data_IF_883887294595
#
_entry.id   IF_883887294595
#
_cell.length_a   1.000
_cell.length_b   1.000
_cell.length_c   1.000
_cell.angle_alpha   90.00
_cell.angle_beta   90.00
_cell.angle_gamma   90.00
#
_symmetry.space_group_name_H-M   'P 1'
#
loop_
_entity.id
_entity.type
_entity.pdbx_description
1 polymer ?
#
# COMPACT_ATOMS: atom_id res chain seq x y z
N UNK A 1 -13.83 -19.67 30.61
CA UNK A 1 -12.97 -19.98 31.38
C UNK A 1 -11.96 -18.78 30.32
N UNK A 2 -11.62 -17.98 30.68
CA UNK A 2 -11.25 -16.86 30.07
C UNK A 2 -9.21 -16.82 30.39
N UNK A 3 -8.16 -17.63 29.16
CA UNK A 3 -6.79 -17.53 29.85
C UNK A 3 -6.22 -16.31 29.83
N UNK A 4 -5.56 -15.69 30.76
CA UNK A 4 -5.08 -14.66 30.10
C UNK A 4 -3.65 -14.63 29.22
N UNK A 5 -3.30 -13.86 28.18
CA UNK A 5 -2.53 -13.63 27.34
C UNK A 5 -1.75 -12.16 27.62
N UNK A 6 -0.46 -12.37 27.39
CA UNK A 6 0.57 -11.20 27.85
C UNK A 6 1.33 -11.32 26.56
N UNK A 7 0.73 -9.62 25.57
CA UNK A 7 0.93 -9.76 24.52
C UNK A 7 2.47 -8.61 24.01
N UNK A 8 3.89 -8.84 24.05
CA UNK A 8 4.61 -7.63 23.97
C UNK A 8 5.18 -7.76 22.21
N UNK A 9 4.72 -6.31 22.38
CA UNK A 9 4.85 -5.57 21.06
C UNK A 9 6.76 -4.51 20.67
N UNK A 10 7.16 -4.76 19.86
CA UNK A 10 8.00 -4.12 19.44
C UNK A 10 8.19 -3.17 18.38
N UNK A 11 8.70 -2.29 18.22
CA UNK A 11 8.43 -0.98 16.46
C UNK A 11 10.12 -0.72 16.58
N UNK A 12 10.17 -1.10 15.18
CA UNK A 12 11.31 -0.72 14.71
C UNK A 12 11.51 0.15 13.57
N UNK A 13 12.25 1.40 13.58
CA UNK A 13 12.42 1.86 11.90
C UNK A 13 13.60 1.88 11.47
N UNK A 14 13.82 1.42 10.15
CA UNK A 14 15.38 1.37 9.60
C UNK A 14 14.90 2.14 7.99
N UNK A 15 16.33 2.46 7.37
CA UNK A 15 16.51 3.10 6.64
C UNK A 15 17.83 2.19 5.48
N UNK A 16 17.33 2.14 3.99
CA UNK A 16 18.04 1.72 3.32
C UNK A 16 18.27 2.14 1.86
N UNK A 17 19.36 2.49 1.32
CA UNK A 17 19.87 3.28 0.18
C UNK A 17 19.62 2.61 -1.21
N UNK A 18 18.84 2.80 -2.30
CA UNK A 18 18.98 1.96 -3.34
C UNK A 18 19.32 2.86 -4.66
N UNK A 19 20.91 2.16 -5.45
CA UNK A 19 21.00 2.86 -6.29
C UNK A 19 20.02 2.25 -7.31
N UNK A 20 19.72 3.11 -8.41
CA UNK A 20 18.88 2.45 -10.11
C UNK A 20 19.94 3.30 -11.15
N UNK A 21 19.57 2.38 -12.32
CA UNK A 21 20.04 3.16 -13.49
C UNK A 21 18.94 3.32 -13.72
N UNK A 22 18.54 4.57 -14.81
CA UNK A 22 18.09 4.99 -15.55
C UNK A 22 17.96 5.15 -16.74
N UNK A 23 16.40 4.51 -16.72
CA UNK A 23 16.24 3.98 -18.08
C UNK A 23 15.92 4.64 -19.52
N UNK A 24 15.74 6.07 -19.30
CA UNK A 24 16.37 7.38 -20.53
C UNK A 24 17.24 7.78 -20.15
N UNK A 25 17.99 8.08 -19.41
CA UNK A 25 19.80 9.05 -19.96
C UNK A 25 20.28 8.59 -19.29
N UNK A 26 20.57 6.98 -18.81
CA UNK A 26 21.68 6.16 -18.39
C UNK A 26 22.19 6.16 -17.40
N UNK A 27 22.11 7.38 -16.65
CA UNK A 27 22.47 8.03 -15.32
C UNK A 27 22.39 6.78 -14.17
N UNK A 28 23.16 6.84 -13.04
CA UNK A 28 22.84 5.97 -12.03
C UNK A 28 22.52 6.87 -11.20
N UNK A 29 21.51 6.38 -10.06
CA UNK A 29 20.87 7.37 -9.02
C UNK A 29 20.76 6.60 -7.89
N UNK A 30 20.83 7.54 -6.62
CA UNK A 30 20.90 6.75 -5.61
C UNK A 30 19.25 7.17 -5.08
N UNK A 31 18.66 6.48 -3.92
CA UNK A 31 17.41 7.22 -3.22
C UNK A 31 17.48 6.36 -1.96
N UNK A 32 16.87 7.41 -0.86
CA UNK A 32 16.62 6.61 0.32
C UNK A 32 14.92 5.94 0.73
N UNK A 33 15.29 4.73 1.40
CA UNK A 33 13.47 4.32 1.43
C UNK A 33 13.71 4.18 3.28
N UNK A 34 12.16 4.70 3.79
CA UNK A 34 12.23 4.46 5.39
C UNK A 34 11.44 3.23 5.35
N UNK A 35 11.42 2.41 6.58
CA UNK A 35 10.41 1.73 6.84
C UNK A 35 9.97 1.39 7.85
N UNK A 36 8.95 1.31 8.45
CA UNK A 36 8.43 1.36 10.20
C UNK A 36 7.78 -0.30 10.05
N UNK A 37 8.66 -1.32 11.01
CA UNK A 37 7.89 -2.36 10.91
C UNK A 37 7.71 -2.74 12.91
N UNK A 38 6.79 -3.91 12.85
CA UNK A 38 5.98 -3.56 14.21
C UNK A 38 6.27 -5.60 14.23
N UNK A 39 6.45 -6.10 15.32
CA UNK A 39 7.07 -7.28 15.75
C UNK A 39 6.28 -7.83 16.72
N UNK A 40 5.40 -8.82 17.45
CA UNK A 40 4.61 -9.12 17.95
C UNK A 40 4.95 -10.24 18.77
N UNK A 41 4.86 -10.47 20.00
CA UNK A 41 5.23 -12.37 20.66
C UNK A 41 3.77 -11.90 21.50
N UNK A 42 3.51 -13.43 21.50
CA UNK A 42 2.18 -13.81 22.64
C UNK A 42 3.11 -14.78 23.58
N UNK A 43 2.57 -14.84 25.09
CA UNK A 43 3.05 -15.56 25.65
C UNK A 43 1.79 -15.80 26.55
N UNK A 44 1.77 -17.17 26.83
CA UNK A 44 0.68 -17.54 27.50
C UNK A 44 1.07 -18.39 28.92
N UNK A 45 0.28 -17.99 29.79
CA UNK A 45 1.10 -18.71 31.45
C UNK A 45 0.43 -20.66 31.64
N UNK A 46 1.84 -21.04 31.82
CA UNK A 46 2.95 -20.23 32.75
C UNK A 46 3.82 -20.15 32.12
N UNK A 47 3.97 -20.17 30.99
CA UNK A 47 5.03 -19.76 29.76
C UNK A 47 5.53 -18.21 29.34
N UNK A 48 5.21 -17.69 30.51
CA UNK A 48 5.52 -16.24 30.11
C UNK A 48 7.08 -15.98 30.06
N UNK A 49 7.82 -15.78 29.00
CA UNK A 49 9.38 -15.63 28.69
C UNK A 49 9.63 -14.04 29.49
N UNK A 50 11.19 -14.23 29.59
CA UNK A 50 11.87 -13.10 30.33
C UNK A 50 12.03 -12.51 28.63
N UNK A 51 12.21 -13.19 28.01
CA UNK A 51 12.21 -12.61 26.16
C UNK A 51 11.69 -12.10 25.27
N UNK A 52 10.34 -12.35 26.57
CA UNK A 52 9.57 -12.08 25.23
C UNK A 52 9.57 -10.22 23.89
N UNK A 53 10.33 -9.81 24.86
CA UNK A 53 10.64 -8.38 24.45
C UNK A 53 11.29 -8.70 23.40
N UNK A 54 12.80 -9.02 23.58
CA UNK A 54 13.54 -9.34 22.57
C UNK A 54 13.45 -10.55 21.47
N UNK A 55 11.89 -11.02 21.55
CA UNK A 55 11.65 -11.79 20.68
C UNK A 55 10.47 -11.04 19.69
N UNK A 56 9.84 -10.26 20.15
CA UNK A 56 9.36 -9.01 19.17
C UNK A 56 9.57 -7.95 18.41
N UNK A 57 10.95 -7.92 19.07
CA UNK A 57 12.04 -6.98 18.43
C UNK A 57 12.70 -7.87 17.54
N UNK A 58 13.27 -8.98 18.04
CA UNK A 58 13.49 -9.71 16.49
C UNK A 58 12.83 -10.28 15.37
N UNK A 59 11.62 -10.50 15.86
CA UNK A 59 10.81 -10.18 14.86
C UNK A 59 10.27 -8.54 13.89
N UNK A 60 10.03 -7.94 14.86
CA UNK A 60 10.27 -6.94 13.99
C UNK A 60 11.35 -6.25 13.54
N UNK A 61 12.83 -6.49 13.54
CA UNK A 61 13.70 -6.56 12.86
C UNK A 61 13.98 -7.81 11.65
N UNK A 62 13.01 -8.66 11.54
CA UNK A 62 13.01 -9.07 10.41
C UNK A 62 12.11 -8.99 9.12
N UNK A 63 11.08 -8.29 9.99
CA UNK A 63 9.66 -7.95 9.11
C UNK A 63 10.46 -6.35 8.49
N UNK A 64 11.10 -5.96 8.92
CA UNK A 64 11.76 -4.07 8.79
C UNK A 64 12.79 -4.66 7.20
N UNK A 65 13.78 -5.64 7.46
CA UNK A 65 14.98 -6.26 6.54
C UNK A 65 14.05 -6.88 5.08
N UNK A 66 12.82 -7.59 5.65
CA UNK A 66 12.41 -7.69 4.48
C UNK A 66 11.71 -6.46 3.27
N UNK A 67 11.10 -5.76 4.67
CA UNK A 67 10.21 -4.48 4.56
C UNK A 67 11.09 -3.84 3.23
N UNK A 68 12.74 -3.31 3.68
CA UNK A 68 13.55 -2.47 3.14
C UNK A 68 14.41 -3.55 1.65
N UNK A 69 14.54 -4.49 1.88
CA UNK A 69 14.43 -5.15 0.70
C UNK A 69 13.80 -5.22 -0.29
N UNK A 70 12.85 -5.64 0.14
CA UNK A 70 11.64 -5.20 -1.36
C UNK A 70 10.74 -4.35 -1.70
N UNK A 71 11.17 -2.88 -0.76
CA UNK A 71 10.92 -1.92 -1.51
C UNK A 71 11.00 -1.51 -2.45
N UNK A 72 10.05 -0.77 -3.29
CA UNK A 72 10.29 -0.19 -4.31
C UNK A 72 9.29 1.24 -4.49
N UNK A 73 9.93 2.35 -4.42
CA UNK A 73 9.19 3.13 -4.22
C UNK A 73 9.17 4.02 -5.73
N UNK A 74 7.99 5.26 -6.19
CA UNK A 74 8.09 5.27 -7.34
C UNK A 74 9.00 6.73 -7.38
N UNK A 75 10.65 6.72 -7.47
CA UNK A 75 11.22 8.11 -7.40
C UNK A 75 11.56 8.60 -8.95
N UNK A 76 11.15 9.50 -9.10
CA UNK A 76 11.85 10.15 -10.44
C UNK A 76 13.22 10.29 -10.82
N UNK A 77 13.62 10.03 -12.12
CA UNK A 77 14.78 10.30 -12.30
C UNK A 77 15.57 11.91 -12.01
N UNK A 78 16.70 12.22 -10.80
CA UNK A 78 16.66 13.51 -10.30
C UNK A 78 17.24 14.26 -11.67
N UNK A 79 17.55 13.45 -13.07
CA UNK A 79 17.89 14.36 -14.28
C UNK A 79 17.36 14.42 -15.14
N UNK A 80 16.51 13.81 -15.65
CA UNK A 80 15.54 13.68 -16.26
C UNK A 80 14.21 13.54 -15.96
N UNK A 81 13.55 13.51 -14.90
CA UNK A 81 12.05 13.54 -14.42
C UNK A 81 11.52 12.04 -14.77
N UNK A 82 12.50 11.07 -15.31
CA UNK A 82 11.74 9.92 -15.81
C UNK A 82 11.13 8.77 -14.61
N UNK A 83 10.26 8.38 -14.63
CA UNK A 83 9.82 7.28 -13.71
C UNK A 83 10.45 6.10 -14.26
N UNK A 84 11.26 5.24 -13.43
CA UNK A 84 11.43 3.34 -14.37
C UNK A 84 10.32 2.73 -14.21
N UNK A 85 10.24 1.71 -15.79
CA UNK A 85 8.71 0.90 -15.83
C UNK A 85 8.99 0.01 -14.74
N UNK A 86 9.99 -0.88 -14.37
CA UNK A 86 10.07 -1.61 -12.75
C UNK A 86 8.85 -0.96 -11.48
N UNK A 87 9.26 0.19 -11.29
CA UNK A 87 8.67 1.00 -10.26
C UNK A 87 7.30 1.16 -10.84
N UNK A 88 7.03 1.67 -11.80
CA UNK A 88 5.78 1.72 -12.48
C UNK A 88 4.73 0.42 -12.43
N UNK A 89 5.50 -0.54 -13.18
CA UNK A 89 5.17 -2.03 -12.86
C UNK A 89 4.37 -2.21 -11.76
N UNK A 90 5.40 -1.80 -10.95
CA UNK A 90 4.98 -2.55 -9.29
C UNK A 90 4.24 -2.18 -8.74
N UNK A 91 4.08 -0.58 -8.83
CA UNK A 91 3.01 0.31 -7.90
C UNK A 91 1.39 -0.55 -8.60
N UNK A 92 1.40 -0.01 -10.24
CA UNK A 92 0.28 -0.64 -11.13
C UNK A 92 -0.55 -1.91 -10.00
N UNK A 93 0.90 -3.18 -10.59
CA UNK A 93 0.68 -4.48 -9.95
C UNK A 93 -0.19 -4.47 -8.19
N UNK A 94 0.23 -3.43 -7.46
CA UNK A 94 -0.51 -2.91 -6.30
C UNK A 94 -1.64 -2.64 -6.31
N UNK A 95 -1.98 -1.54 -7.18
CA UNK A 95 -3.12 -1.24 -7.06
C UNK A 95 -4.11 -2.19 -8.08
N UNK A 96 -4.18 -2.86 -8.50
CA UNK A 96 -4.48 -4.18 -9.35
C UNK A 96 -4.83 -5.03 -8.15
N UNK A 97 -4.02 -5.47 -7.60
CA UNK A 97 -4.07 -6.63 -6.01
C UNK A 97 -5.40 -5.76 -5.11
N UNK A 98 -5.38 -4.62 -4.61
CA UNK A 98 -6.40 -4.03 -4.20
C UNK A 98 -7.40 -3.60 -4.72
N UNK A 99 -7.84 -3.30 -5.87
CA UNK A 99 -8.85 -3.19 -6.69
C UNK A 99 -10.05 -4.65 -6.97
N UNK A 100 -8.68 -5.52 -7.17
CA UNK A 100 -8.94 -6.96 -7.19
C UNK A 100 -9.92 -7.43 -5.90
N UNK A 101 -9.38 -7.46 -4.32
CA UNK A 101 -9.72 -7.29 -3.06
C UNK A 101 -10.82 -6.16 -2.88
N UNK A 102 -11.10 -5.40 -3.31
CA UNK A 102 -12.31 -4.86 -3.58
C UNK A 102 -13.85 -5.40 -3.87
N UNK A 103 -13.13 -5.59 -5.33
CA UNK A 103 -14.38 -6.14 -6.34
C UNK A 103 -14.72 -7.45 -5.79
N UNK A 104 -13.62 -8.40 -5.21
CA UNK A 104 -13.87 -9.67 -4.75
C UNK A 104 -15.22 -9.18 -3.40
N UNK A 105 -14.58 -8.27 -2.57
CA UNK A 105 -15.62 -7.94 -1.32
C UNK A 105 -16.75 -7.02 -1.45
N UNK A 106 -16.82 -6.87 -2.34
CA UNK A 106 -18.14 -5.75 -2.63
C UNK A 106 -19.37 -6.66 -3.16
N UNK A 107 -19.10 -7.86 -3.93
CA UNK A 107 -20.76 -8.51 -3.54
C UNK A 107 -21.06 -9.46 -2.93
N UNK A 108 -20.60 -9.39 -1.88
CA UNK A 108 -20.74 -10.09 -0.19
C UNK A 108 -21.80 -9.28 0.55
N UNK A 109 -21.58 -7.76 0.84
CA UNK A 109 -23.25 -7.10 1.34
C UNK A 109 -23.94 -7.58 0.35
N UNK A 110 -23.82 -7.35 -1.10
CA UNK A 110 -25.24 -7.47 -1.82
C UNK A 110 -25.98 -9.10 -1.21
N UNK A 111 -24.93 -9.92 -1.24
CA UNK A 111 -25.13 -11.40 -1.41
C UNK A 111 -26.04 -11.30 0.10
N UNK A 112 -25.28 -11.00 1.22
CA UNK A 112 -26.18 -10.88 2.60
C UNK A 112 -27.07 -10.04 2.84
N UNK A 113 -27.77 -9.39 1.73
CA UNK A 113 -28.77 -8.15 1.95
C UNK A 113 -29.69 -9.14 1.32
N UNK A 114 -29.54 -10.23 0.20
CA UNK A 114 -30.43 -10.84 -0.46
C UNK A 114 -30.81 -11.87 0.00
N UNK A 115 -30.12 -12.67 1.21
CA UNK A 115 -30.51 -13.46 1.52
C UNK A 115 -31.37 -13.17 2.75
N UNK A 116 -31.40 -11.85 3.06
CA UNK A 116 -32.49 -11.13 4.19
C UNK A 116 -33.57 -10.69 3.79
N UNK A 117 -33.31 -10.83 2.18
CA UNK A 117 -34.60 -10.11 1.74
C UNK A 117 -35.40 -11.65 0.71
N UNK A 118 -35.99 -12.27 2.02
CA UNK A 118 -37.01 -13.35 1.32
C UNK A 118 -37.97 -13.10 2.38
N UNK A 119 -38.97 -11.82 2.11
CA UNK A 119 -40.11 -11.87 3.25
C UNK A 119 -41.64 -12.54 2.90
N UNK A 120 -42.13 -12.54 3.50
CA UNK A 120 -43.62 -13.38 4.10
C UNK A 120 -44.40 -11.89 4.31
N UNK A 121 -43.83 -11.01 3.53
CA UNK A 121 -45.20 -9.77 3.74
C UNK A 121 -44.81 -8.42 4.19
N UNK A 122 -44.27 -7.57 4.00
CA UNK A 122 -45.06 -5.86 4.64
C UNK A 122 -44.00 -4.65 3.71
N UNK A 123 -44.29 -3.47 3.71
CA UNK A 123 -44.23 -2.28 3.29
C UNK A 123 -43.81 -1.71 3.43
N UNK A 124 -42.61 -1.62 4.78
CA UNK A 124 -40.91 -0.67 4.99
C UNK A 124 -40.24 -0.65 4.73
N UNK A 125 -39.98 -1.94 3.68
CA UNK A 125 -39.00 -2.48 3.51
C UNK A 125 -38.25 -1.52 2.42
N UNK A 126 -39.16 -1.14 1.22
CA UNK A 126 -38.40 -0.55 -0.49
C UNK A 126 -37.56 0.36 0.17
N UNK A 127 -37.17 1.39 1.31
CA UNK A 127 -36.62 2.69 1.26
C UNK A 127 -34.93 2.18 1.83
N UNK A 128 -34.86 0.85 2.51
CA UNK A 128 -33.81 -0.06 2.63
C UNK A 128 -33.11 -0.82 1.51
N UNK A 129 -33.86 -1.10 0.90
CA UNK A 129 -33.91 -1.55 -0.74
C UNK A 129 -32.76 -0.72 -1.88
N UNK A 130 -33.64 0.08 -1.93
CA UNK A 130 -32.72 1.75 -2.30
C UNK A 130 -31.74 1.73 -1.87
N UNK A 131 -31.32 1.76 -0.45
CA UNK A 131 -30.02 2.59 -0.27
C UNK A 131 -29.40 1.46 -0.36
N UNK A 132 -29.61 0.66 -0.36
CA UNK A 132 -28.38 -1.22 -0.67
C UNK A 132 -28.16 -1.13 -1.52
N UNK A 133 -29.05 -0.89 -2.65
CA UNK A 133 -28.17 -0.69 -4.23
C UNK A 133 -27.62 0.46 -4.21
N UNK A 134 -27.99 1.71 -3.86
CA UNK A 134 -27.50 2.47 -4.19
C UNK A 134 -25.86 2.68 -3.54
N UNK A 135 -25.97 2.22 -2.39
CA UNK A 135 -24.68 1.90 -1.88
C UNK A 135 -23.24 0.76 -2.48
N UNK A 136 -23.93 -0.29 -3.21
CA UNK A 136 -23.37 -1.24 -4.03
C UNK A 136 -22.82 -0.59 -4.97
N UNK A 137 -24.06 -0.34 -5.93
CA UNK A 137 -23.22 0.52 -7.30
C UNK A 137 -21.92 1.66 -6.97
N UNK A 138 -22.77 2.66 -5.56
CA UNK A 138 -21.41 3.71 -5.88
C UNK A 138 -20.10 2.76 -5.17
N UNK A 139 -19.89 1.69 -4.58
CA UNK A 139 -18.41 0.86 -4.20
C UNK A 139 -18.31 0.41 -5.69
N UNK A 140 -18.95 -0.32 -6.58
CA UNK A 140 -18.98 -0.87 -7.77
C UNK A 140 -17.86 0.34 -8.57
N UNK A 141 -18.99 1.48 -9.31
CA UNK A 141 -18.26 2.57 -9.52
C UNK A 141 -16.71 3.17 -8.78
N UNK A 142 -16.82 3.15 -7.56
CA UNK A 142 -15.06 3.64 -7.37
C UNK A 142 -13.96 2.63 -7.31
N UNK A 143 -15.04 1.57 -7.08
CA UNK A 143 -13.29 0.48 -7.67
C UNK A 143 -13.57 0.28 -9.29
N UNK A 144 -14.00 0.26 -10.46
CA UNK A 144 -13.95 0.81 -11.92
C UNK A 144 -13.00 2.34 -12.29
N UNK A 145 -13.78 3.12 -11.04
CA UNK A 145 -12.80 4.12 -11.17
C UNK A 145 -10.90 4.11 -10.82
N UNK A 146 -11.01 3.43 -9.58
CA UNK A 146 -9.76 2.82 -9.03
C UNK A 146 -8.93 2.78 -10.62
N UNK A 147 -9.37 1.17 -11.30
CA UNK A 147 -8.88 0.26 -11.94
C UNK A 147 -8.80 1.32 -13.31
N UNK A 148 -9.48 2.11 -13.97
CA UNK A 148 -9.44 3.18 -14.54
C UNK A 148 -8.12 4.53 -14.65
N UNK A 149 -8.08 5.04 -13.16
CA UNK A 149 -6.61 5.77 -12.76
C UNK A 149 -5.75 4.90 -12.85
N UNK A 150 -5.77 3.83 -12.53
CA UNK A 150 -4.49 2.73 -12.32
C UNK A 150 -4.01 2.61 -13.64
N UNK A 151 -5.18 3.03 -15.02
CA UNK A 151 -4.76 2.19 -16.13
C UNK A 151 -3.70 3.69 -17.18
N UNK A 152 -4.70 5.20 -16.37
CA UNK A 152 -4.67 6.44 -16.22
C UNK A 152 -3.12 6.67 -16.01
N UNK A 153 -2.75 6.08 -14.93
CA UNK A 153 -1.51 6.59 -14.10
C UNK A 153 -0.33 6.36 -15.47
N UNK A 154 -0.20 7.31 -16.36
CA UNK A 154 1.50 7.50 -16.82
C UNK A 154 2.02 8.35 -16.00
N UNK A 155 2.79 7.90 -15.65
CA UNK A 155 3.93 9.27 -14.77
C UNK A 155 4.95 9.79 -15.26
N UNK A 156 5.15 8.85 -16.74
CA UNK A 156 6.52 9.54 -18.14
C UNK A 156 5.36 10.62 -18.94
N UNK A 157 4.10 10.77 -18.64
CA UNK A 157 3.46 11.72 -19.70
C UNK A 157 2.88 13.16 -19.18
N UNK A 158 4.32 13.43 -18.10
CA UNK A 158 4.05 14.64 -17.58
C UNK A 158 2.79 15.43 -17.08
N UNK A 159 1.89 15.14 -16.99
CA UNK A 159 0.66 15.49 -16.71
C UNK A 159 0.34 15.04 -14.79
N UNK A 160 1.39 14.63 -13.82
CA UNK A 160 1.07 14.26 -12.48
C UNK A 160 1.60 14.92 -11.28
N UNK A 161 3.39 15.24 -11.73
CA UNK A 161 3.60 15.16 -10.79
C UNK A 161 4.65 16.93 -11.02
N UNK A 162 4.75 17.57 -9.64
CA UNK A 162 5.02 19.06 -9.65
C UNK A 162 6.82 18.93 -9.66
N UNK A 163 7.07 18.02 -10.06
CA UNK A 163 8.52 18.15 -9.71
C UNK A 163 9.24 18.64 -11.37
N UNK A 164 9.23 19.78 -11.47
CA UNK A 164 9.99 20.95 -12.43
C UNK A 164 11.20 20.56 -12.99
N UNK A 165 11.36 20.97 -14.17
CA UNK A 165 12.70 20.59 -14.73
C UNK A 165 13.14 21.40 -13.84
N UNK A 166 12.90 22.78 -13.69
CA UNK A 166 13.68 23.57 -12.51
C UNK A 166 14.26 23.07 -11.13
N UNK A 167 13.95 22.19 -10.93
CA UNK A 167 14.32 21.78 -9.56
C UNK A 167 15.49 20.65 -9.34
N UNK A 168 14.89 19.67 -10.40
CA UNK A 168 15.80 18.84 -10.95
C UNK A 168 17.43 19.38 -11.26
N UNK A 169 17.52 20.94 -11.73
CA UNK A 169 18.54 21.77 -12.09
C UNK A 169 19.78 22.79 -10.97
N UNK A 170 19.20 22.38 -9.88
CA UNK A 170 19.36 23.47 -8.63
C UNK A 170 20.35 21.92 -8.00
N UNK A 171 20.23 21.30 -8.23
CA UNK A 171 21.00 19.87 -7.09
C UNK A 171 22.50 19.72 -8.19
N UNK A 172 22.84 20.59 -8.62
CA UNK A 172 23.67 19.99 -9.58
C UNK A 172 25.14 20.63 -9.41
N UNK A 173 26.03 19.94 -8.58
CA UNK A 173 27.13 20.53 -7.89
C UNK A 173 27.67 21.51 -8.88
N UNK A 174 28.25 22.99 -9.10
CA UNK A 174 29.17 24.14 -9.95
C UNK A 174 29.73 23.22 -10.46
N UNK A 175 29.88 23.36 -11.99
CA UNK A 175 31.01 22.73 -13.08
C UNK A 175 32.14 23.45 -12.10
N UNK A 176 33.35 22.93 -11.43
CA UNK A 176 34.72 23.71 -11.20
C UNK A 176 35.40 23.46 -12.79
N UNK A 177 35.28 24.76 -13.42
CA UNK A 177 36.04 24.64 -14.44
C UNK A 177 37.13 24.85 -14.22
#
# INVERSE_FOLDING_TARGET
MHIPVHIETAEVVGHARKQVRCEKCGKDFEYGVIRRAAGDHVSVPPFVSSRAHERAEHVAQQKLERSLNVAEDLVACPHCGWFQARMVRAKRLWLFKIAALIAALTPWPLLMLSIKMVPRNRPADEFKMYLGTAVGSAVALVAVVAVLLAFMFRPNAGAFFPFSKKDVNRGKPAKVS
#
